data_IF_664901387298
#
_entry.id   IF_664901387298
#
_cell.length_a   1.000
_cell.length_b   1.000
_cell.length_c   1.000
_cell.angle_alpha   90.00
_cell.angle_beta   90.00
_cell.angle_gamma   90.00
#
_symmetry.space_group_name_H-M   'P 1'
#
loop_
_entity.id
_entity.type
_entity.pdbx_description
1 polymer ?
#
# COMPACT_ATOMS: atom_id res chain seq x y z
N UNK A 1 -16.04 1.72 -15.00
CA UNK A 1 -14.43 1.77 -14.61
C UNK A 1 -14.01 2.84 -14.07
N UNK A 2 -13.60 2.09 -12.44
CA UNK A 2 -12.90 2.77 -11.87
C UNK A 2 -11.01 2.93 -12.45
N UNK A 3 -10.80 4.04 -12.70
CA UNK A 3 -9.40 4.57 -13.47
C UNK A 3 -8.49 3.47 -12.25
N UNK A 4 -7.31 2.63 -12.17
CA UNK A 4 -7.11 1.94 -11.18
C UNK A 4 -5.76 2.80 -10.86
N UNK A 5 -6.18 4.11 -10.60
CA UNK A 5 -5.33 5.25 -9.70
C UNK A 5 -5.25 4.62 -8.70
N UNK A 6 -3.95 4.64 -8.06
CA UNK A 6 -3.61 4.42 -6.45
C UNK A 6 -4.34 4.98 -5.52
N UNK A 7 -4.61 4.85 -4.62
CA UNK A 7 -5.49 5.09 -3.81
C UNK A 7 -4.85 6.72 -2.93
N UNK A 8 -5.57 8.14 -3.25
CA UNK A 8 -4.51 9.08 -2.76
C UNK A 8 -4.42 8.94 -1.55
N UNK A 9 -4.80 7.99 -0.24
CA UNK A 9 -4.30 8.29 0.47
C UNK A 9 -3.35 7.09 0.85
N UNK A 10 -3.20 5.93 0.11
CA UNK A 10 -1.82 5.13 -0.10
C UNK A 10 -0.82 5.86 -0.94
N UNK A 11 -1.08 7.30 -1.73
CA UNK A 11 0.34 8.13 -2.53
C UNK A 11 0.47 8.77 -1.33
N UNK A 12 -0.67 9.61 -0.17
CA UNK A 12 -0.07 10.34 1.13
C UNK A 12 0.73 10.07 1.73
N UNK A 13 0.71 8.43 2.48
CA UNK A 13 1.23 7.78 3.42
C UNK A 13 2.84 7.22 2.91
N UNK A 14 2.64 6.78 1.52
CA UNK A 14 4.08 6.53 0.68
C UNK A 14 4.81 8.24 0.71
N UNK A 15 4.17 9.16 0.50
CA UNK A 15 4.96 10.52 0.40
C UNK A 15 5.45 10.29 1.45
N UNK A 16 4.90 10.20 2.87
CA UNK A 16 5.62 10.46 4.16
C UNK A 16 5.97 9.53 4.57
N UNK A 17 6.71 8.48 3.90
CA UNK A 17 7.46 7.63 4.15
C UNK A 17 8.47 7.07 3.08
N UNK A 18 10.10 8.02 2.89
CA UNK A 18 10.70 7.46 1.92
C UNK A 18 11.19 6.41 1.84
N UNK A 19 11.19 5.41 2.79
CA UNK A 19 11.79 4.24 2.94
C UNK A 19 10.26 3.24 2.17
N UNK A 20 8.98 3.45 2.89
CA UNK A 20 8.11 2.67 2.24
C UNK A 20 8.24 2.75 0.66
N UNK A 21 8.23 3.97 0.31
CA UNK A 21 7.84 4.61 -0.95
C UNK A 21 8.99 3.66 -2.23
N UNK A 22 9.90 3.72 -1.42
CA UNK A 22 11.11 3.31 -2.23
C UNK A 22 11.01 1.65 -2.75
N UNK A 23 10.51 0.86 -1.32
CA UNK A 23 10.21 -0.49 -1.20
C UNK A 23 8.86 -0.65 -1.73
N UNK A 24 7.88 0.05 -2.09
CA UNK A 24 6.70 0.16 -2.97
C UNK A 24 7.26 -0.06 -4.56
N UNK A 25 7.84 0.65 -4.89
CA UNK A 25 8.83 1.43 -6.54
C UNK A 25 9.35 -0.47 -6.82
N UNK A 26 9.45 -1.19 -5.66
CA UNK A 26 10.47 -2.65 -6.22
C UNK A 26 9.89 -3.39 -6.23
N UNK A 27 8.36 -3.24 -5.87
CA UNK A 27 6.93 -4.25 -5.68
C UNK A 27 6.89 -4.62 -7.42
N UNK A 28 7.05 -6.01 -7.45
CA UNK A 28 6.11 -6.96 -8.66
C UNK A 28 5.17 -6.26 -8.68
N UNK A 29 4.32 -6.37 -9.52
CA UNK A 29 2.52 -6.40 -10.15
C UNK A 29 1.51 -7.05 -9.18
N UNK A 30 2.09 -8.15 -8.70
CA UNK A 30 1.38 -8.64 -7.87
C UNK A 30 1.49 -7.88 -6.67
N UNK A 31 2.49 -8.09 -6.28
CA UNK A 31 2.54 -7.27 -4.85
C UNK A 31 1.85 -5.71 -4.82
N UNK A 32 2.13 -4.83 -5.72
CA UNK A 32 1.59 -3.72 -5.81
C UNK A 32 -0.21 -4.16 -6.03
N UNK A 33 -0.64 -4.83 -6.52
CA UNK A 33 -1.76 -5.04 -6.62
C UNK A 33 -2.38 -5.64 -5.11
N UNK A 34 -1.45 -6.50 -4.39
CA UNK A 34 -2.43 -6.91 -3.15
C UNK A 34 -2.27 -5.60 -2.52
N UNK A 35 -1.40 -4.78 -1.87
CA UNK A 35 -1.23 -3.54 -1.47
C UNK A 35 -2.66 -2.65 -1.99
N UNK A 36 -2.46 -2.70 -3.25
CA UNK A 36 -4.15 -1.38 -3.52
C UNK A 36 -5.00 -2.29 -3.15
N UNK A 37 -5.42 -3.38 -3.37
CA UNK A 37 -6.77 -4.26 -3.48
C UNK A 37 -6.95 -4.04 -1.70
N UNK A 38 -6.00 -4.53 -1.16
CA UNK A 38 -5.99 -4.67 1.01
C UNK A 38 -6.66 -3.28 1.08
N UNK A 39 -6.35 -2.17 0.74
CA UNK A 39 -6.83 -0.93 1.14
C UNK A 39 -8.25 -0.67 -0.14
N UNK A 40 -8.84 -0.73 -0.54
CA UNK A 40 -9.89 -0.44 -1.45
C UNK A 40 -10.86 -1.17 -1.01
N UNK A 41 -10.19 -2.73 -0.72
CA UNK A 41 -11.36 -3.26 0.08
C UNK A 41 -11.93 -3.21 1.50
N UNK A 42 -11.34 -1.90 2.33
CA UNK A 42 -11.51 -1.79 3.57
C UNK A 42 -13.57 -1.22 3.67
N UNK A 43 -13.58 -2.02 4.76
CA UNK A 43 -15.72 -1.89 4.61
C UNK A 43 -15.81 -0.64 5.59
N UNK A 44 -14.73 -0.01 5.70
CA UNK A 44 -15.00 1.41 6.43
C UNK A 44 -13.63 2.59 6.60
N UNK A 45 -13.28 3.70 6.91
CA UNK A 45 -12.16 4.34 7.24
C UNK A 45 -11.69 3.40 8.19
N UNK A 46 -11.86 3.15 9.50
CA UNK A 46 -11.12 3.25 10.28
C UNK A 46 -9.92 1.85 10.31
N UNK A 47 -10.92 0.99 9.28
CA UNK A 47 -10.09 -0.38 8.80
C UNK A 47 -9.12 -0.13 8.09
N UNK A 48 -9.68 1.09 6.96
CA UNK A 48 -8.85 1.38 5.69
C UNK A 48 -7.32 2.02 6.35
N UNK A 49 -7.58 3.06 7.55
CA UNK A 49 -6.68 3.74 8.34
C UNK A 49 -5.30 2.66 8.79
N UNK A 50 -5.97 1.94 9.38
CA UNK A 50 -5.50 0.75 9.77
C UNK A 50 -4.71 -0.43 9.41
N UNK A 51 -5.01 -0.89 8.36
CA UNK A 51 -4.81 -1.15 6.66
C UNK A 51 -3.65 -0.77 6.53
N UNK A 52 -3.63 0.64 6.42
CA UNK A 52 -2.70 1.52 5.68
C UNK A 52 -1.77 1.35 6.54
N UNK A 53 -1.31 2.07 7.68
CA UNK A 53 -0.61 1.80 8.74
C UNK A 53 0.11 0.67 8.77
N UNK A 54 -0.43 -0.19 8.80
CA UNK A 54 0.13 -1.42 8.76
C UNK A 54 1.13 -1.92 7.61
N UNK A 55 0.46 -1.71 6.58
CA UNK A 55 1.29 -1.78 5.13
C UNK A 55 2.25 -0.75 4.40
N UNK A 56 2.29 0.20 5.58
CA UNK A 56 3.73 1.50 5.36
C UNK A 56 4.47 1.30 6.08
N UNK A 57 4.14 0.31 7.19
CA UNK A 57 5.03 -0.31 8.42
C UNK A 57 5.64 -1.42 8.05
N UNK A 58 5.42 -2.54 7.31
CA UNK A 58 5.22 -2.95 6.50
C UNK A 58 7.37 -2.99 5.49
N UNK A 59 6.56 -2.22 4.58
CA UNK A 59 6.83 -1.56 3.21
C UNK A 59 8.29 -1.25 3.76
N UNK A 60 7.99 -0.15 4.65
CA UNK A 60 9.46 0.32 5.96
C UNK A 60 10.45 -0.22 6.15
N UNK A 61 10.24 -1.75 6.69
CA UNK A 61 10.96 -2.91 7.01
C UNK A 61 11.64 -3.99 6.04
N UNK A 62 11.05 -3.35 4.26
CA UNK A 62 11.45 -3.78 3.35
C UNK A 62 10.61 -5.03 3.17
N UNK A 63 10.02 -5.70 3.57
CA UNK A 63 8.74 -6.57 3.30
C UNK A 63 7.68 -6.66 2.79
N UNK A 64 7.17 -7.32 2.05
CA UNK A 64 6.23 -7.68 0.71
C UNK A 64 5.22 -8.70 1.24
N UNK A 65 4.07 -8.49 0.79
CA UNK A 65 2.71 -8.88 0.79
C UNK A 65 2.97 -10.65 0.50
N UNK A 66 3.56 -11.39 -0.58
CA UNK A 66 3.75 -12.23 -1.07
C UNK A 66 5.09 -12.50 -1.26
N UNK A 67 5.99 -13.00 -1.83
CA UNK A 67 7.67 -13.61 -2.03
C UNK A 67 7.18 -13.13 -3.75
N UNK A 68 8.58 -12.17 -3.80
CA UNK A 68 8.71 -11.61 -5.48
C UNK A 68 10.11 -11.74 -5.55
#
# INVERSE_FOLDING_TARGET
QASAAEPADLTAALAASPAAAATFATLSKVNRYAVIHRVSTAPNPTVRANRLAKLVAMLERGETPHPQ
#
